data_IF_525582325332
#
_entry.id   IF_525582325332
#
_cell.length_a   1.000
_cell.length_b   1.000
_cell.length_c   1.000
_cell.angle_alpha   90.00
_cell.angle_beta   90.00
_cell.angle_gamma   90.00
#
_symmetry.space_group_name_H-M   'P 1'
#
loop_
_entity.id
_entity.type
_entity.pdbx_description
1 polymer ?
#
# COMPACT_ATOMS: atom_id res chain seq x y z
N UNK A 1 15.54 13.82 21.63
CA UNK A 1 14.17 13.43 20.45
C UNK A 1 15.12 11.92 19.99
N UNK A 2 14.34 10.73 19.87
CA UNK A 2 14.94 9.50 19.65
C UNK A 2 14.89 10.21 17.91
N UNK A 3 16.21 9.81 17.53
CA UNK A 3 16.19 9.51 16.04
C UNK A 3 15.90 8.73 15.42
N UNK A 4 14.63 7.97 14.97
CA UNK A 4 14.21 7.35 14.58
C UNK A 4 15.32 7.02 12.84
N UNK A 5 15.44 5.98 12.50
CA UNK A 5 16.73 5.40 12.06
C UNK A 5 15.38 5.48 10.64
N UNK A 6 16.31 5.77 9.24
CA UNK A 6 15.72 5.03 7.70
C UNK A 6 14.71 3.50 7.91
N UNK A 7 15.99 2.83 8.40
CA UNK A 7 15.49 1.49 8.70
C UNK A 7 14.11 1.39 9.45
N UNK A 8 14.01 2.10 10.67
CA UNK A 8 12.79 1.53 11.48
C UNK A 8 11.73 2.31 10.52
N UNK A 9 12.07 3.37 9.81
CA UNK A 9 10.29 3.81 9.35
C UNK A 9 9.93 3.60 8.59
N UNK A 10 11.15 2.77 7.29
CA UNK A 10 11.01 1.44 5.86
C UNK A 10 9.81 0.39 6.98
N UNK A 11 10.15 -0.15 7.73
CA UNK A 11 9.83 -1.46 8.12
C UNK A 11 8.44 -0.71 8.88
N UNK A 12 8.17 0.02 9.51
CA UNK A 12 6.82 0.71 9.97
C UNK A 12 5.60 0.59 8.73
N UNK A 13 6.53 1.53 7.36
CA UNK A 13 5.58 1.85 6.17
C UNK A 13 5.55 0.20 5.74
N UNK A 14 6.56 -0.77 5.57
CA UNK A 14 5.76 -2.10 4.97
C UNK A 14 5.40 -2.86 5.98
N UNK A 15 5.22 -2.50 7.34
CA UNK A 15 4.61 -3.56 7.94
C UNK A 15 2.98 -3.31 7.87
N UNK A 16 2.93 -1.68 7.56
CA UNK A 16 1.46 -0.87 7.38
C UNK A 16 0.65 -1.24 6.35
N UNK A 17 1.74 -1.36 5.06
CA UNK A 17 1.28 -1.83 4.17
C UNK A 17 1.01 -3.65 3.90
N UNK A 18 1.72 -4.13 4.45
CA UNK A 18 1.67 -5.61 4.82
C UNK A 18 0.09 -5.88 5.64
N UNK A 19 -0.36 -4.91 6.31
CA UNK A 19 -1.77 -4.98 7.20
C UNK A 19 -3.24 -4.85 6.62
N UNK A 20 -2.85 -3.59 5.51
CA UNK A 20 -3.71 -2.90 4.65
C UNK A 20 -3.99 -3.90 3.63
N UNK A 21 -3.17 -4.84 2.97
CA UNK A 21 -3.05 -6.25 2.16
C UNK A 21 -3.94 -7.38 2.78
N UNK A 22 -3.68 -7.58 4.25
CA UNK A 22 -4.76 -8.95 4.31
C UNK A 22 -5.83 -8.30 4.91
N UNK A 23 -6.21 -6.93 4.95
CA UNK A 23 -7.53 -6.30 4.98
C UNK A 23 -8.51 -6.72 3.84
N UNK A 24 -7.75 -6.34 2.64
CA UNK A 24 -8.09 -6.50 1.37
C UNK A 24 -8.13 -7.50 0.89
N UNK A 25 -7.46 -8.43 0.95
CA UNK A 25 -7.70 -9.82 1.01
C UNK A 25 -8.96 -10.49 1.81
N UNK A 26 -8.82 -10.03 2.94
CA UNK A 26 -9.81 -10.60 3.59
C UNK A 26 -10.99 -10.29 3.11
N UNK A 27 -11.66 -8.93 2.87
CA UNK A 27 -12.45 -8.40 2.22
C UNK A 27 -13.02 -8.55 0.55
N UNK A 28 -11.95 -9.59 0.41
CA UNK A 28 -11.82 -9.90 -1.32
C UNK A 28 -12.64 -11.09 -0.87
N UNK A 29 -12.23 -11.98 0.27
CA UNK A 29 -13.03 -12.97 0.21
C UNK A 29 -14.74 -12.87 0.73
N UNK A 30 -14.50 -11.87 0.92
CA UNK A 30 -16.06 -11.65 1.55
C UNK A 30 -16.95 -11.25 0.01
N UNK A 31 -16.28 -10.67 -0.61
CA UNK A 31 -16.54 -9.73 -1.36
C UNK A 31 -17.11 -11.19 -2.38
N UNK A 32 -16.07 -12.42 -2.88
CA UNK A 32 -16.42 -13.28 -3.94
C UNK A 32 -17.77 -14.15 -3.48
N UNK A 33 -18.25 -14.20 -1.53
CA UNK A 33 -19.35 -14.75 -1.03
C UNK A 33 -20.58 -13.90 -1.12
N UNK A 34 -20.17 -12.27 -1.10
CA UNK A 34 -21.35 -11.10 -0.46
C UNK A 34 -22.23 -10.86 -1.55
N UNK A 35 -23.57 -10.69 -1.42
CA UNK A 35 -24.53 -10.36 -2.07
C UNK A 35 -24.04 -8.67 -1.79
N UNK A 36 -23.44 -7.90 -1.47
CA UNK A 36 -23.31 -6.64 -1.37
C UNK A 36 -22.18 -6.30 -1.81
N UNK A 37 -21.83 -6.53 -3.37
CA UNK A 37 -20.75 -6.85 -4.28
C UNK A 37 -20.28 -5.01 -4.16
N UNK A 38 -21.48 -4.66 -4.52
CA UNK A 38 -20.81 -2.68 -4.42
C UNK A 38 -20.21 -2.34 -3.69
N UNK A 39 -20.82 -2.29 -2.62
CA UNK A 39 -20.13 -1.73 -1.36
C UNK A 39 -18.49 -2.57 -0.80
N UNK A 40 -18.73 -3.38 -0.57
CA UNK A 40 -17.59 -4.43 -0.66
C UNK A 40 -16.20 -3.80 -1.68
N UNK A 41 -16.47 -3.89 -2.98
CA UNK A 41 -15.68 -3.32 -3.76
C UNK A 41 -15.20 -1.82 -3.51
N UNK A 42 -16.18 -1.05 -3.12
CA UNK A 42 -15.59 0.44 -2.29
C UNK A 42 -15.04 0.53 -1.45
N UNK A 43 -14.75 -0.68 -0.26
CA UNK A 43 -14.14 -0.95 1.03
C UNK A 43 -12.65 -1.14 0.07
N UNK A 44 -12.80 -2.11 -0.42
CA UNK A 44 -11.71 -2.41 -1.00
C UNK A 44 -10.75 -1.75 -2.17
N UNK A 45 -11.37 -0.28 -2.93
CA UNK A 45 -10.51 0.90 -3.31
C UNK A 45 -10.32 1.66 -2.15
N UNK A 46 -11.13 2.11 -1.42
CA UNK A 46 -10.62 2.67 -0.01
C UNK A 46 -9.32 2.47 -0.01
N UNK A 47 -9.23 1.30 0.53
CA UNK A 47 -7.87 0.67 1.16
C UNK A 47 -6.76 0.33 0.03
N UNK A 48 -6.89 0.28 -1.19
CA UNK A 48 -6.10 0.53 -2.41
C UNK A 48 -5.35 1.81 -2.63
N UNK A 49 -6.22 2.64 -2.17
CA UNK A 49 -6.28 4.47 -2.47
C UNK A 49 -4.73 4.79 -0.87
N UNK A 50 -5.17 3.92 0.31
CA UNK A 50 -4.33 4.18 1.30
C UNK A 50 -2.92 3.26 0.97
N UNK A 51 -2.48 2.18 0.22
CA UNK A 51 -1.61 1.48 -0.65
C UNK A 51 -1.31 2.56 -1.38
N UNK A 52 -1.72 3.19 -1.89
CA UNK A 52 -1.10 4.12 -2.99
C UNK A 52 -0.54 5.22 -2.02
N UNK A 53 -1.36 5.59 -1.73
CA UNK A 53 -0.81 6.90 -0.86
C UNK A 53 0.38 6.57 0.12
N UNK A 54 0.69 4.87 0.84
CA UNK A 54 1.77 4.67 1.77
C UNK A 54 3.24 4.40 0.47
N UNK A 55 2.54 4.37 -0.56
CA UNK A 55 3.63 3.89 -1.79
C UNK A 55 4.27 5.08 -2.21
N UNK A 56 3.45 6.61 -2.49
CA UNK A 56 3.84 8.13 -2.91
C UNK A 56 5.16 8.51 -1.72
N UNK A 57 4.98 7.68 -0.20
CA UNK A 57 5.73 8.17 0.57
C UNK A 57 6.76 7.35 0.58
N UNK A 58 7.16 5.76 -0.10
CA UNK A 58 8.51 5.62 -0.40
C UNK A 58 9.29 6.15 -1.04
N UNK A 59 8.57 6.70 -2.46
CA UNK A 59 9.17 7.56 -3.37
C UNK A 59 9.64 6.19 -4.13
N UNK A 60 8.87 5.41 -4.44
CA UNK A 60 9.11 4.48 -5.24
C UNK A 60 8.31 4.52 -6.73
N UNK A 61 8.92 5.24 -7.84
CA UNK A 61 8.45 4.99 -9.38
C UNK A 61 7.54 4.11 -10.25
N UNK A 62 8.71 2.89 -9.62
CA UNK A 62 7.88 1.55 -10.52
C UNK A 62 6.11 1.34 -9.79
N UNK A 63 6.66 1.62 -8.45
CA UNK A 63 5.44 0.87 -7.54
C UNK A 63 4.30 1.76 -7.63
N UNK A 64 4.50 3.02 -8.05
CA UNK A 64 3.39 4.40 -8.43
C UNK A 64 3.38 4.24 -9.77
N UNK A 65 3.80 3.27 -10.69
CA UNK A 65 3.56 2.83 -12.26
C UNK A 65 2.54 1.69 -11.96
N UNK A 66 2.93 0.32 -10.85
CA UNK A 66 1.83 -0.49 -10.93
C UNK A 66 0.25 0.12 -10.18
N UNK A 67 0.19 1.29 -9.95
CA UNK A 67 -0.86 1.73 -9.35
C UNK A 67 -1.49 2.20 -10.19
N UNK A 68 -0.88 2.85 -11.34
CA UNK A 68 -1.62 3.72 -12.76
C UNK A 68 -2.01 2.25 -13.81
N UNK A 69 -1.04 1.38 -13.81
CA UNK A 69 -1.75 0.15 -14.25
C UNK A 69 -2.96 -0.47 -13.71
N UNK A 70 -3.28 -0.33 -12.31
CA UNK A 70 -4.01 -0.47 -11.73
C UNK A 70 -5.37 0.11 -12.22
N UNK A 71 -5.39 1.35 -12.36
CA UNK A 71 -6.02 2.30 -13.14
C UNK A 71 -6.72 1.97 -14.24
N UNK A 72 -5.78 1.73 -14.98
CA UNK A 72 -5.56 1.51 -16.53
C UNK A 72 -6.46 0.18 -16.84
N UNK A 73 -6.37 -0.77 -16.28
CA UNK A 73 -7.13 -2.15 -15.72
C UNK A 73 -8.21 -1.74 -15.81
N UNK A 74 -8.79 -1.10 -14.38
CA UNK A 74 -9.77 -0.49 -14.30
C UNK A 74 -11.12 0.27 -15.26
N UNK A 75 -10.16 1.03 -15.94
CA UNK A 75 -10.67 1.89 -16.72
C UNK A 75 -11.07 1.08 -17.90
N UNK A 76 -10.39 -0.34 -18.95
CA UNK A 76 -10.57 -0.57 -19.89
C UNK A 76 -11.62 -1.44 -20.07
N UNK A 77 -11.49 -2.16 -18.76
CA UNK A 77 -12.48 -3.35 -18.36
C UNK A 77 -11.52 -4.58 -19.41
N UNK A 78 -11.15 -5.40 -18.55
CA UNK A 78 -10.24 -6.68 -19.66
C UNK A 78 -11.24 -7.65 -20.21
N UNK A 79 -10.49 -7.48 -21.35
CA UNK A 79 -12.01 -8.53 -22.28
C UNK A 79 -11.58 -9.72 -22.20
N UNK A 80 -10.72 -10.39 -21.75
CA UNK A 80 -10.17 -11.55 -21.77
C UNK A 80 -10.00 -12.27 -20.17
N UNK A 81 -11.45 -12.80 -19.77
CA UNK A 81 -10.84 -13.41 -17.98
C UNK A 81 -11.77 -14.79 -18.41
N UNK A 82 -11.08 -16.11 -17.90
CA UNK A 82 -11.03 -17.28 -17.60
C UNK A 82 -12.77 -17.30 -17.04
N UNK A 83 -13.32 -18.13 -17.39
CA UNK A 83 -14.95 -17.87 -17.09
C UNK A 83 -14.78 -18.24 -14.93
N UNK A 84 -15.56 -17.28 -14.33
CA UNK A 84 -15.18 -17.47 -12.80
C UNK A 84 -14.14 -17.06 -12.42
N UNK A 85 -13.27 -16.39 -13.05
CA UNK A 85 -12.67 -15.07 -12.05
C UNK A 85 -13.17 -13.99 -12.19
N UNK A 86 -12.93 -13.15 -10.61
CA UNK A 86 -13.35 -11.91 -10.67
C UNK A 86 -11.98 -10.69 -10.90
N UNK A 87 -12.93 -9.66 -11.75
CA UNK A 87 -12.12 -9.02 -12.24
C UNK A 87 -11.14 -7.89 -11.33
N UNK A 88 -11.92 -7.65 -10.28
CA UNK A 88 -11.66 -6.95 -9.12
C UNK A 88 -10.50 -7.75 -8.46
N UNK A 89 -10.69 -9.07 -8.00
CA UNK A 89 -9.32 -10.32 -7.49
C UNK A 89 -8.32 -9.85 -8.36
N UNK A 90 -8.36 -10.04 -9.57
CA UNK A 90 -7.41 -10.72 -10.45
C UNK A 90 -6.76 -9.15 -11.00
N UNK A 91 -7.09 -8.13 -10.90
CA UNK A 91 -6.38 -6.36 -10.48
C UNK A 91 -5.74 -6.48 -9.22
N UNK A 92 -6.03 -6.46 -8.27
CA UNK A 92 -5.68 -6.54 -7.12
C UNK A 92 -4.74 -7.66 -6.69
N UNK A 93 -4.48 -8.92 -7.47
CA UNK A 93 -3.70 -9.95 -7.44
C UNK A 93 -2.01 -8.96 -7.70
N UNK A 94 -2.46 -8.50 -9.36
CA UNK A 94 -1.50 -7.91 -10.09
C UNK A 94 -0.74 -6.61 -8.91
N UNK A 95 -1.54 -5.88 -8.57
CA UNK A 95 -1.41 -4.88 -7.99
C UNK A 95 -0.37 -5.45 -6.51
N UNK A 96 -0.78 -6.23 -5.61
CA UNK A 96 -0.28 -6.95 -4.91
C UNK A 96 1.60 -7.78 -5.22
N UNK A 97 0.92 -8.58 -6.35
CA UNK A 97 2.54 -8.85 -6.91
C UNK A 97 4.00 -7.44 -6.93
N UNK A 98 3.33 -6.95 -7.40
CA UNK A 98 4.21 -5.32 -7.52
C UNK A 98 4.65 -5.12 -6.36
N UNK A 99 3.62 -5.14 -5.13
CA UNK A 99 4.04 -4.57 -4.14
C UNK A 99 4.60 -5.74 -3.03
N UNK A 100 4.77 -6.59 -3.33
CA UNK A 100 5.96 -7.61 -2.58
C UNK A 100 7.05 -7.44 -3.16
N UNK A 101 7.66 -7.12 -4.79
CA UNK A 101 8.56 -7.25 -5.23
C UNK A 101 9.34 -5.88 -4.98
N UNK A 102 8.35 -4.79 -4.60
CA UNK A 102 8.93 -3.57 -3.57
C UNK A 102 9.52 -3.83 -2.24
N UNK A 103 8.49 -4.44 -1.64
CA UNK A 103 9.16 -4.95 -0.47
C UNK A 103 10.74 -5.52 -0.02
N UNK A 104 10.69 -6.15 -1.28
CA UNK A 104 12.21 -6.95 -1.64
C UNK A 104 13.11 -6.29 -1.24
N UNK A 105 12.86 -4.82 -2.46
CA UNK A 105 13.92 -3.99 -3.22
C UNK A 105 14.13 -3.34 -1.93
N UNK A 106 12.95 -2.55 -1.54
CA UNK A 106 13.35 -1.69 -0.17
C UNK A 106 13.37 -2.18 0.70
N UNK A 107 13.65 -3.56 1.22
CA UNK A 107 14.58 -4.05 2.50
C UNK A 107 15.98 -4.51 2.19
N UNK A 108 15.97 -4.93 0.53
CA UNK A 108 17.56 -4.51 0.27
C UNK A 108 18.06 -3.88 0.41
N UNK A 109 17.77 -2.43 0.03
CA UNK A 109 18.00 -1.11 0.25
C UNK A 109 18.02 -0.22 1.25
N UNK A 110 17.36 -0.89 2.98
CA UNK A 110 18.23 -0.51 3.87
C UNK A 110 19.31 -0.47 4.55
N UNK A 111 20.12 -1.51 3.68
CA UNK A 111 21.41 -1.29 3.95
C UNK A 111 22.28 -0.84 3.45
N UNK A 112 21.82 -0.04 2.28
CA UNK A 112 22.63 0.40 0.94
C UNK A 112 22.32 1.73 0.96
N UNK A 113 21.51 2.82 1.86
CA UNK A 113 21.11 3.53 1.10
C UNK A 113 22.16 4.95 1.86
N UNK A 114 22.65 6.06 1.28
CA UNK A 114 23.30 7.24 1.17
C UNK A 114 22.68 8.10 2.63
N UNK A 115 23.46 9.27 2.91
CA UNK A 115 23.02 10.24 3.62
C UNK A 115 21.35 10.81 2.71
N UNK A 116 21.70 10.90 1.69
CA UNK A 116 20.74 12.24 1.19
C UNK A 116 19.45 11.21 0.51
N UNK A 117 19.58 9.92 0.88
CA UNK A 117 18.25 9.40 0.76
C UNK A 117 17.56 8.83 1.97
N UNK A 118 18.22 9.09 3.07
CA UNK A 118 18.00 9.17 4.39
C UNK A 118 16.76 10.61 4.67
N UNK A 119 17.30 11.53 4.43
CA UNK A 119 16.63 13.07 4.78
C UNK A 119 15.51 13.19 3.78
N UNK A 120 15.63 12.32 2.21
CA UNK A 120 14.53 12.74 1.52
C UNK A 120 13.59 12.43 1.93
N UNK A 121 13.32 10.58 2.67
CA UNK A 121 12.71 9.86 3.52
C UNK A 121 11.66 10.46 4.42
N UNK A 122 12.51 10.90 5.49
CA UNK A 122 12.39 11.67 6.23
C UNK A 122 11.52 12.93 5.83
N UNK A 123 11.84 13.14 5.13
CA UNK A 123 11.35 14.51 4.90
C UNK A 123 9.68 14.68 4.09
N UNK A 124 9.56 13.58 3.19
CA UNK A 124 8.32 13.14 2.76
C UNK A 124 7.27 12.70 3.59
N UNK A 125 8.39 11.60 4.69
CA UNK A 125 7.17 11.05 6.31
C UNK A 125 6.64 12.20 6.57
N UNK A 126 7.13 13.55 7.05
CA UNK A 126 7.15 14.39 7.76
C UNK A 126 6.09 15.66 6.60
N UNK A 127 6.22 15.83 5.59
CA UNK A 127 5.01 16.49 4.96
C UNK A 127 3.90 15.65 4.67
N UNK A 128 3.81 14.39 5.03
CA UNK A 128 2.63 13.83 4.66
C UNK A 128 2.14 13.14 5.87
N UNK A 129 2.85 13.67 6.93
CA UNK A 129 2.60 13.02 8.53
C UNK A 129 0.46 13.22 9.06
N UNK A 130 -0.03 14.30 8.54
CA UNK A 130 -1.20 13.86 8.34
C UNK A 130 -2.01 12.95 7.92
N UNK A 131 -1.93 12.87 6.51
CA UNK A 131 -2.12 11.66 5.94
C UNK A 131 -1.99 10.00 6.32
N UNK A 132 -0.75 9.85 6.41
CA UNK A 132 -0.07 8.72 7.44
C UNK A 132 -0.96 8.30 8.37
N UNK A 133 -1.15 9.44 9.69
CA UNK A 133 -1.60 9.22 10.75
C UNK A 133 -2.96 8.96 10.69
N UNK A 134 -4.09 9.84 9.16
CA UNK A 134 -5.21 9.09 9.27
C UNK A 134 -5.23 7.91 8.75
N UNK A 135 -4.54 7.23 8.27
CA UNK A 135 -4.20 5.60 7.51
C UNK A 135 -3.93 4.92 8.92
N UNK A 136 -3.22 5.59 9.65
CA UNK A 136 -2.63 4.81 10.88
C UNK A 136 -4.29 4.30 11.71
N UNK A 137 -5.09 5.50 12.23
CA UNK A 137 -6.38 5.34 12.99
C UNK A 137 -7.11 5.11 12.42
N UNK A 138 -7.18 4.65 11.03
CA UNK A 138 -8.03 3.59 10.32
C UNK A 138 -7.77 1.95 10.30
N UNK A 139 -6.21 1.78 10.79
CA UNK A 139 -6.31 0.49 10.61
C UNK A 139 -6.21 -0.32 11.96
N UNK A 140 -6.18 -1.59 12.31
CA UNK A 140 -6.34 -2.44 13.81
C UNK A 140 -5.62 -1.96 14.85
N UNK A 141 -4.73 -1.53 14.53
CA UNK A 141 -3.29 -1.26 15.35
C UNK A 141 -3.33 0.62 15.55
N UNK A 142 -3.54 1.25 16.38
CA UNK A 142 -2.92 2.74 16.91
C UNK A 142 -1.14 2.45 16.35
N UNK A 143 -0.55 3.29 15.62
CA UNK A 143 1.15 3.39 15.51
C UNK A 143 1.07 4.47 16.01
N UNK A 144 1.66 3.87 17.18
CA UNK A 144 2.11 4.80 18.33
C UNK A 144 3.30 5.46 17.80
N UNK A 145 4.11 5.14 16.85
CA UNK A 145 5.41 5.05 16.28
C UNK A 145 5.57 6.59 15.35
N UNK A 146 4.25 6.67 14.25
CA UNK A 146 4.26 7.98 13.54
C UNK A 146 3.22 9.06 14.58
N UNK A 147 3.01 9.13 15.49
CA UNK A 147 2.48 9.60 16.77
C UNK A 147 3.19 10.24 17.43
N UNK A 148 4.77 9.90 17.63
CA UNK A 148 6.08 10.35 18.29
C UNK A 148 7.16 10.80 17.17
N UNK A 149 7.14 11.02 16.04
CA UNK A 149 7.40 11.40 14.95
C UNK A 149 7.12 12.82 14.84
#
# INVERSE_FOLDING_TARGET
MPRYDRGDILMELIELCREIKSEILQQLTYYRASVYKTETAEQIEIKIKQLQVLAELCGNEALCDAFRDYDEMKKNGLKNMVPGECFLSHRVANLFQSIELMFEDMLQDIHLANQDDRHQLTKNVLRNRNQLLSICRQGSRQWQFFSGI
#
